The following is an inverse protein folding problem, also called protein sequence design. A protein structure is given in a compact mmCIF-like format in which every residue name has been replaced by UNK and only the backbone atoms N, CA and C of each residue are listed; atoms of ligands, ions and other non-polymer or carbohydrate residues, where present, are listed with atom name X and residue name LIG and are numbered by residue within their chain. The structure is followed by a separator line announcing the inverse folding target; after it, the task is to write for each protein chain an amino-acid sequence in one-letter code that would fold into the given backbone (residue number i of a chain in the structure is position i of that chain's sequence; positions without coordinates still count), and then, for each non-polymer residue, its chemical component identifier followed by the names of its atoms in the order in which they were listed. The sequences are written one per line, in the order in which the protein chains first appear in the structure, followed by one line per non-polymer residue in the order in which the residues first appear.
data_IF_444726592188
#
_entry.id   IF_444726592188
#
_cell.length_a   1.000
_cell.length_b   1.000
_cell.length_c   1.000
_cell.angle_alpha   90.00
_cell.angle_beta   90.00
_cell.angle_gamma   90.00
#
_symmetry.space_group_name_H-M   'P 1'
#
loop_
_entity.id
_entity.type
_entity.pdbx_description
1 polymer ?
#
# COMPACT_ATOMS: atom_id res chain seq x y z
N UNK A 1 -37.00 4.30 -41.64
CA UNK A 1 -37.10 2.71 -40.88
C UNK A 1 -35.62 3.52 -40.26
N UNK A 2 -35.78 3.95 -38.61
CA UNK A 2 -34.34 4.02 -37.82
C UNK A 2 -33.75 2.82 -37.95
N UNK A 3 -32.18 2.89 -37.74
CA UNK A 3 -31.45 1.70 -37.97
C UNK A 3 -31.64 0.81 -36.20
N UNK A 4 -30.99 -0.38 -36.59
CA UNK A 4 -31.22 -1.08 -35.26
C UNK A 4 -30.42 -0.08 -33.72
N UNK A 5 -29.23 0.06 -34.49
CA UNK A 5 -28.53 0.87 -33.03
C UNK A 5 -28.85 2.13 -32.47
N UNK A 6 -29.47 3.39 -33.61
CA UNK A 6 -30.18 4.69 -33.02
C UNK A 6 -31.49 4.16 -32.44
N UNK A 7 -32.92 2.96 -32.55
CA UNK A 7 -33.70 2.46 -31.99
C UNK A 7 -34.01 2.63 -30.45
N UNK A 8 -35.08 3.28 -29.66
CA UNK A 8 -35.09 2.82 -28.52
C UNK A 8 -35.44 1.61 -28.29
N UNK A 9 -34.93 1.45 -27.07
CA UNK A 9 -35.97 -0.50 -26.11
C UNK A 9 -36.71 -1.06 -26.66
N UNK A 10 -37.95 -0.12 -26.70
CA UNK A 10 -39.10 -0.56 -27.10
C UNK A 10 -39.41 -0.94 -28.75
N UNK A 11 -38.66 -0.16 -29.21
CA UNK A 11 -38.34 -0.35 -30.63
C UNK A 11 -37.70 -1.61 -30.84
N UNK A 12 -36.22 -1.69 -30.51
CA UNK A 12 -35.15 -2.99 -30.63
C UNK A 12 -36.30 -4.13 -30.30
N UNK A 13 -36.98 -4.41 -29.20
CA UNK A 13 -37.68 -5.51 -28.26
C UNK A 13 -38.92 -5.81 -29.87
N UNK A 14 -39.48 -4.88 -30.42
CA UNK A 14 -40.33 -4.98 -31.49
C UNK A 14 -39.51 -6.04 -32.67
N UNK A 15 -39.05 -5.12 -33.13
CA UNK A 15 -37.59 -5.58 -34.24
C UNK A 15 -37.55 -7.15 -33.89
N UNK A 16 -37.18 -7.43 -33.08
CA UNK A 16 -36.52 -8.60 -32.26
C UNK A 16 -37.43 -9.59 -32.46
N UNK A 17 -38.85 -9.46 -32.35
CA UNK A 17 -39.69 -10.40 -31.44
C UNK A 17 -40.27 -11.69 -32.78
N UNK A 18 -39.87 -11.76 -33.98
CA UNK A 18 -39.89 -12.79 -34.37
C UNK A 18 -38.93 -13.05 -34.58
N UNK A 19 -37.66 -13.14 -34.56
CA UNK A 19 -36.67 -13.68 -34.14
C UNK A 19 -36.55 -14.13 -32.96
N UNK A 20 -36.83 -13.93 -32.03
CA UNK A 20 -37.23 -14.64 -30.33
C UNK A 20 -38.25 -15.57 -30.67
N UNK A 21 -39.39 -15.45 -31.63
CA UNK A 21 -40.21 -16.64 -31.54
C UNK A 21 -40.36 -17.80 -32.50
N UNK A 22 -39.17 -17.44 -33.68
CA UNK A 22 -38.94 -18.29 -34.58
C UNK A 22 -37.75 -19.45 -34.32
N UNK A 23 -36.68 -18.63 -33.10
CA UNK A 23 -35.29 -19.51 -32.99
C UNK A 23 -35.52 -19.85 -31.36
N UNK A 24 -34.75 -20.90 -31.13
CA UNK A 24 -34.23 -21.43 -30.14
C UNK A 24 -33.12 -20.32 -29.13
N UNK A 25 -33.51 -20.04 -28.10
CA UNK A 25 -32.20 -19.48 -27.28
C UNK A 25 -30.77 -19.79 -27.22
N UNK A 26 -30.77 -21.49 -27.58
CA UNK A 26 -29.77 -22.18 -27.94
C UNK A 26 -29.07 -21.52 -29.41
N UNK A 27 -29.69 -21.46 -29.94
CA UNK A 27 -29.55 -21.11 -31.72
C UNK A 27 -29.56 -19.73 -31.92
N UNK A 28 -29.81 -18.92 -31.12
CA UNK A 28 -29.61 -17.31 -30.57
C UNK A 28 -28.46 -17.09 -30.53
N UNK A 29 -28.05 -17.76 -29.45
CA UNK A 29 -27.07 -17.84 -28.87
C UNK A 29 -25.51 -18.71 -29.78
N UNK A 30 -25.24 -19.71 -30.11
CA UNK A 30 -24.81 -19.66 -31.47
C UNK A 30 -24.39 -19.12 -32.23
N UNK A 31 -25.67 -18.49 -32.58
CA UNK A 31 -25.47 -17.49 -34.25
C UNK A 31 -24.53 -16.48 -33.50
N UNK A 32 -24.95 -16.05 -32.34
CA UNK A 32 -24.51 -14.48 -31.90
C UNK A 32 -23.11 -14.59 -31.30
N UNK A 33 -22.33 -16.12 -31.09
CA UNK A 33 -20.94 -16.76 -31.15
C UNK A 33 -20.43 -16.63 -32.20
N UNK A 34 -20.70 -17.02 -33.68
CA UNK A 34 -20.56 -16.94 -34.64
C UNK A 34 -20.06 -15.63 -35.60
N UNK A 35 -21.28 -14.80 -34.95
CA UNK A 35 -20.92 -13.20 -35.49
C UNK A 35 -19.43 -12.63 -34.73
N UNK A 36 -19.76 -12.99 -32.99
CA UNK A 36 -18.67 -12.28 -33.15
C UNK A 36 -17.27 -12.98 -33.05
N UNK A 37 -16.93 -14.15 -33.77
CA UNK A 37 -15.69 -14.70 -34.13
C UNK A 37 -15.50 -14.15 -34.89
N UNK A 38 -16.62 -13.54 -36.57
CA UNK A 38 -16.24 -12.88 -37.67
C UNK A 38 -15.91 -11.95 -37.81
N UNK A 39 -16.40 -11.18 -36.50
CA UNK A 39 -16.09 -9.63 -36.14
C UNK A 39 -14.57 -9.22 -35.48
N UNK A 40 -13.78 -10.39 -34.99
CA UNK A 40 -12.37 -10.71 -34.58
C UNK A 40 -12.41 -10.45 -32.88
N UNK A 41 -13.95 -10.30 -32.51
CA UNK A 41 -14.29 -10.14 -31.36
C UNK A 41 -14.27 -11.82 -30.21
N UNK A 42 -13.10 -12.10 -30.29
CA UNK A 42 -13.05 -13.85 -29.74
C UNK A 42 -13.21 -14.11 -28.51
N UNK A 43 -12.75 -12.91 -27.54
CA UNK A 43 -12.87 -12.92 -25.86
C UNK A 43 -14.76 -13.28 -25.71
N UNK A 44 -15.13 -12.04 -26.24
CA UNK A 44 -16.81 -12.11 -25.96
C UNK A 44 -17.55 -13.24 -26.74
N UNK A 45 -17.14 -13.86 -27.82
CA UNK A 45 -17.55 -14.97 -27.96
C UNK A 45 -17.29 -16.20 -27.41
N UNK A 46 -15.93 -15.96 -26.34
CA UNK A 46 -15.66 -17.04 -25.65
C UNK A 46 -16.70 -17.08 -24.12
N UNK A 47 -17.05 -15.90 -23.98
CA UNK A 47 -17.95 -15.41 -22.64
C UNK A 47 -19.37 -15.60 -23.08
N UNK A 48 -19.73 -15.87 -24.80
CA UNK A 48 -21.55 -16.04 -24.54
C UNK A 48 -22.15 -17.57 -24.61
N UNK A 49 -20.48 -18.22 -25.48
CA UNK A 49 -20.48 -19.73 -25.15
C UNK A 49 -20.63 -20.23 -23.82
N UNK A 50 -19.54 -19.65 -23.25
CA UNK A 50 -19.41 -20.20 -21.49
C UNK A 50 -20.62 -20.29 -20.30
N UNK A 51 -21.70 -18.67 -20.84
CA UNK A 51 -22.37 -18.12 -20.15
C UNK A 51 -23.74 -19.45 -21.00
N UNK A 52 -24.13 -19.64 -21.99
CA UNK A 52 -24.97 -19.97 -22.72
C UNK A 52 -24.99 -22.06 -23.15
N UNK A 53 -23.65 -22.42 -22.80
CA UNK A 53 -23.86 -23.84 -23.36
C UNK A 53 -23.10 -24.58 -22.39
N UNK A 54 -22.53 -23.85 -21.07
CA UNK A 54 -21.82 -25.02 -19.83
C UNK A 54 -22.24 -25.41 -19.33
N UNK A 55 -23.07 -24.60 -18.30
CA UNK A 55 -23.94 -24.69 -17.28
C UNK A 55 -24.73 -23.42 -16.91
N UNK A 56 -26.02 -23.89 -16.30
CA UNK A 56 -26.66 -22.53 -15.93
C UNK A 56 -26.52 -21.89 -14.82
N UNK A 57 -25.09 -22.14 -13.68
CA UNK A 57 -24.50 -21.89 -13.04
C UNK A 57 -23.43 -20.90 -13.05
N UNK A 58 -22.60 -20.88 -14.34
CA UNK A 58 -21.71 -20.46 -15.13
C UNK A 58 -22.19 -18.93 -14.59
N UNK A 59 -23.42 -18.36 -15.57
CA UNK A 59 -23.82 -17.08 -16.01
C UNK A 59 -23.53 -16.48 -14.19
N UNK A 60 -24.77 -16.91 -13.51
CA UNK A 60 -24.10 -16.50 -12.49
C UNK A 60 -22.80 -16.49 -11.26
N UNK A 61 -21.76 -17.22 -11.51
CA UNK A 61 -20.41 -17.01 -11.57
C UNK A 61 -20.09 -15.97 -12.11
N UNK A 62 -19.92 -15.25 -12.93
CA UNK A 62 -19.62 -14.13 -14.23
C UNK A 62 -20.06 -13.21 -13.31
N UNK A 63 -21.73 -13.07 -13.04
CA UNK A 63 -22.27 -11.50 -12.11
C UNK A 63 -21.75 -11.68 -11.23
N UNK A 64 -21.38 -12.42 -9.90
CA UNK A 64 -20.92 -12.62 -8.70
C UNK A 64 -19.44 -11.74 -9.17
N UNK A 65 -18.52 -12.50 -10.11
CA UNK A 65 -17.42 -12.56 -10.08
C UNK A 65 -17.17 -10.70 -10.56
N UNK A 66 -18.41 -10.26 -11.41
CA UNK A 66 -18.52 -8.97 -11.93
C UNK A 66 -18.45 -7.78 -10.99
N UNK A 67 -19.74 -8.51 -10.20
CA UNK A 67 -20.43 -7.84 -8.84
C UNK A 67 -19.30 -7.58 -8.11
N UNK A 68 -18.53 -8.19 -7.37
CA UNK A 68 -17.27 -8.54 -6.85
C UNK A 68 -15.91 -7.57 -7.32
N UNK A 69 -16.50 -6.72 -7.82
CA UNK A 69 -15.50 -5.49 -8.14
C UNK A 69 -14.48 -5.12 -6.52
N UNK A 70 -12.78 -5.48 -6.87
CA UNK A 70 -12.37 -6.11 -5.95
C UNK A 70 -12.71 -4.91 -4.69
N UNK A 71 -12.97 -5.55 -3.77
CA UNK A 71 -12.44 -4.94 -2.42
C UNK A 71 -11.59 -4.89 -2.04
N UNK A 72 -10.76 -3.29 -2.37
CA UNK A 72 -9.30 -3.53 -2.21
C UNK A 72 -9.09 -3.27 -1.12
N UNK A 73 -8.39 -4.38 -0.31
CA UNK A 73 -8.29 -4.39 0.85
C UNK A 73 -6.78 -3.33 1.03
N UNK A 74 -6.54 -2.92 2.15
CA UNK A 74 -5.37 -2.12 2.41
C UNK A 74 -4.19 -2.94 2.04
N UNK A 75 -3.48 -2.56 2.20
CA UNK A 75 -2.07 -3.08 2.22
C UNK A 75 -1.62 -3.09 3.48
N UNK A 76 -0.44 -4.18 3.82
CA UNK A 76 0.28 -3.62 5.38
C UNK A 76 0.82 -2.39 5.45
N UNK A 77 1.55 -2.00 5.01
CA UNK A 77 2.00 -0.74 4.71
C UNK A 77 1.12 0.62 5.57
N UNK A 78 -0.06 0.32 4.71
CA UNK A 78 -1.63 1.46 4.35
C UNK A 78 -2.15 1.13 5.99
N UNK A 79 -2.52 -0.48 6.23
CA UNK A 79 -3.01 -0.30 7.91
C UNK A 79 -2.16 -0.10 8.70
N UNK A 80 -0.56 -0.30 8.62
CA UNK A 80 0.28 0.14 9.93
C UNK A 80 -0.12 2.18 9.27
N UNK A 81 0.13 2.11 8.55
CA UNK A 81 -0.10 3.71 8.42
C UNK A 81 -1.24 5.21 8.99
N UNK A 82 -2.38 4.28 8.71
CA UNK A 82 -3.48 4.47 9.48
C UNK A 82 -3.55 4.37 10.81
N UNK A 83 -3.08 3.44 11.51
CA UNK A 83 -2.74 2.27 12.65
C UNK A 83 -2.12 3.54 13.83
N UNK A 84 -0.91 4.27 12.73
CA UNK A 84 0.09 5.48 13.42
C UNK A 84 -0.59 6.82 13.96
N UNK A 85 -0.91 6.88 12.31
CA UNK A 85 -1.93 8.34 12.11
C UNK A 85 -3.55 8.57 13.12
N UNK A 86 -4.24 7.49 13.23
CA UNK A 86 -4.95 7.35 14.22
C UNK A 86 -4.97 6.97 15.75
N UNK A 87 -3.61 6.63 15.77
CA UNK A 87 -3.48 6.73 17.28
C UNK A 87 -3.63 5.39 17.52
N UNK A 88 -4.23 4.04 16.90
CA UNK A 88 -5.53 3.19 17.50
C UNK A 88 -4.81 2.08 17.83
N UNK A 89 -4.99 1.38 19.02
CA UNK A 89 -4.15 0.55 19.22
C UNK A 89 -4.67 -1.03 18.38
N UNK A 90 -3.69 -2.22 18.82
CA UNK A 90 -3.81 -3.20 18.59
C UNK A 90 -4.93 -3.91 18.53
N UNK A 91 -5.82 -3.51 19.74
CA UNK A 91 -7.22 -4.38 19.90
C UNK A 91 -8.02 -3.56 19.30
N UNK A 92 -8.32 -1.99 19.17
CA UNK A 92 -8.93 -1.59 18.49
C UNK A 92 -9.02 -1.68 16.88
N UNK A 93 -7.72 -1.87 16.31
CA UNK A 93 -7.43 -2.53 14.94
C UNK A 93 -8.41 -3.97 15.00
N UNK A 94 -8.19 -4.88 15.70
CA UNK A 94 -8.04 -6.26 16.13
C UNK A 94 -9.92 -6.06 16.15
N UNK A 95 -10.82 -5.27 16.85
CA UNK A 95 -12.07 -5.29 17.17
C UNK A 95 -12.49 -4.92 15.42
N UNK A 96 -11.87 -4.10 15.11
CA UNK A 96 -12.29 -2.94 14.13
C UNK A 96 -12.70 -4.11 12.55
N UNK A 97 -11.32 -4.83 12.40
CA UNK A 97 -11.41 -5.65 11.53
C UNK A 97 -12.53 -6.69 12.02
N UNK A 98 -12.20 -7.19 13.00
CA UNK A 98 -13.46 -8.96 13.06
C UNK A 98 -14.76 -7.95 12.71
N UNK A 99 -15.08 -7.08 13.17
CA UNK A 99 -16.42 -6.12 12.83
C UNK A 99 -16.98 -6.22 11.45
N UNK A 100 -15.87 -5.74 10.83
CA UNK A 100 -16.10 -5.49 9.27
C UNK A 100 -16.44 -6.85 8.71
N UNK A 101 -15.05 -7.55 9.29
CA UNK A 101 -15.37 -9.22 8.48
C UNK A 101 -16.56 -9.86 8.67
N UNK A 102 -17.12 -9.70 10.19
CA UNK A 102 -18.86 -10.13 10.14
C UNK A 102 -19.53 -9.58 9.09
N UNK A 103 -19.20 -8.59 8.80
CA UNK A 103 -20.22 -7.75 7.51
C UNK A 103 -19.81 -8.05 6.08
N UNK A 104 -19.11 -8.90 6.01
CA UNK A 104 -18.74 -9.33 4.71
C UNK A 104 -17.62 -8.37 4.44
N UNK A 105 -17.42 -7.59 4.65
CA UNK A 105 -16.38 -6.47 4.35
C UNK A 105 -14.80 -6.80 4.51
N UNK A 106 -13.73 -7.37 3.74
CA UNK A 106 -12.59 -7.56 3.90
C UNK A 106 -11.47 -6.30 3.73
N UNK A 107 -12.03 -5.20 4.29
CA UNK A 107 -11.15 -4.14 3.84
C UNK A 107 -9.47 -4.30 4.65
N UNK A 108 -9.50 -4.74 6.03
CA UNK A 108 -7.94 -4.51 6.92
C UNK A 108 -7.36 -6.03 6.67
N UNK A 109 -6.09 -5.82 6.60
CA UNK A 109 -5.02 -7.16 6.72
C UNK A 109 -5.28 -7.49 7.70
N UNK A 110 -4.89 -8.78 7.99
CA UNK A 110 -4.87 -9.29 9.24
C UNK A 110 -3.77 -8.34 10.04
N UNK A 111 -4.01 -8.70 11.31
CA UNK A 111 -2.39 -8.01 12.15
C UNK A 111 -1.25 -8.47 11.95
N UNK A 112 -1.12 -9.59 11.61
CA UNK A 112 -0.04 -10.54 11.43
C UNK A 112 0.65 -9.67 10.32
N UNK A 113 0.18 -9.64 8.87
CA UNK A 113 1.17 -8.99 8.31
C UNK A 113 1.42 -6.79 8.34
N UNK A 114 0.32 -6.22 9.29
CA UNK A 114 1.02 -5.09 9.74
C UNK A 114 2.07 -5.30 11.24
N UNK A 115 2.01 -6.62 11.54
CA UNK A 115 3.31 -6.36 12.28
C UNK A 115 4.62 -6.94 11.25
N UNK A 116 4.52 -8.06 11.08
CA UNK A 116 5.87 -7.75 9.87
C UNK A 116 5.78 -6.71 9.04
N UNK A 117 5.22 -5.70 9.03
CA UNK A 117 5.18 -4.39 8.13
C UNK A 117 6.41 -3.81 8.98
N UNK A 118 5.55 -3.66 10.29
CA UNK A 118 6.35 -3.02 11.36
C UNK A 118 7.96 -3.33 12.03
N UNK A 119 8.23 -4.42 11.75
CA UNK A 119 8.97 -5.33 11.81
C UNK A 119 10.15 -4.90 11.07
N UNK A 120 9.55 -5.23 9.66
CA UNK A 120 10.48 -3.93 8.59
C UNK A 120 11.43 -3.00 8.13
N UNK A 121 10.62 -2.47 9.36
CA UNK A 121 10.80 -0.86 9.64
C UNK A 121 12.14 -1.34 10.93
N UNK A 122 11.86 -1.78 11.49
CA UNK A 122 13.21 -1.90 12.32
C UNK A 122 14.55 -2.13 11.75
N UNK A 123 16.12 -1.60 12.70
CA UNK A 123 17.24 -2.11 12.72
C UNK A 123 17.18 -3.63 13.22
N UNK A 124 18.00 -4.32 12.39
CA UNK A 124 18.35 -5.83 12.85
C UNK A 124 18.97 -5.84 14.47
N UNK A 125 18.10 -6.93 15.58
CA UNK A 125 18.25 -6.69 16.77
C UNK A 125 19.95 -6.77 17.10
N UNK A 126 20.98 -7.03 16.23
CA UNK A 126 22.27 -7.39 16.80
C UNK A 126 22.75 -5.98 16.53
N UNK A 127 22.28 -4.75 15.93
CA UNK A 127 22.51 -3.40 16.30
C UNK A 127 22.21 -2.83 16.75
N UNK A 128 21.04 -3.60 17.75
CA UNK A 128 20.26 -2.38 18.82
C UNK A 128 21.40 -2.88 20.14
N UNK A 129 21.62 -2.02 21.11
CA UNK A 129 21.94 -1.90 22.49
C UNK A 129 20.69 -1.67 23.26
N UNK A 130 20.11 -2.62 24.33
CA UNK A 130 19.61 -1.79 25.43
C UNK A 130 19.57 -2.11 26.33
N UNK A 131 19.45 -0.89 27.48
CA UNK A 131 19.86 -0.95 29.11
C UNK A 131 18.92 -1.02 29.99
N UNK A 132 19.28 -0.64 31.10
CA UNK A 132 17.87 -0.32 31.90
C UNK A 132 17.98 1.26 31.85
N UNK A 133 19.02 2.09 31.43
CA UNK A 133 19.16 3.73 31.32
C UNK A 133 19.49 4.32 29.76
N UNK A 134 19.81 3.08 28.75
CA UNK A 134 19.71 3.67 27.49
C UNK A 134 19.59 2.86 26.37
N UNK A 135 18.73 3.27 25.08
CA UNK A 135 18.60 1.94 24.04
C UNK A 135 19.28 3.10 22.97
N UNK A 136 20.49 2.50 22.20
CA UNK A 136 21.48 2.86 21.58
C UNK A 136 21.21 1.99 19.89
N UNK A 137 21.50 2.81 19.22
CA UNK A 137 21.49 1.84 17.84
C UNK A 137 22.88 2.56 16.38
N UNK A 138 23.39 1.35 16.16
CA UNK A 138 24.56 2.13 15.13
C UNK A 138 24.35 2.88 14.19
N UNK A 139 24.22 4.17 13.87
CA UNK A 139 24.06 5.18 13.30
C UNK A 139 23.77 4.56 11.86
N UNK A 140 25.06 3.80 11.03
CA UNK A 140 25.19 3.33 9.90
C UNK A 140 23.32 2.59 9.19
N UNK A 141 23.04 2.02 10.40
CA UNK A 141 22.06 0.31 10.26
C UNK A 141 20.78 1.55 9.83
N UNK A 142 20.83 2.70 10.76
CA UNK A 142 19.57 3.71 10.59
C UNK A 142 19.57 4.19 9.39
N UNK A 143 20.87 4.77 8.58
CA UNK A 143 20.83 5.34 7.21
C UNK A 143 20.82 4.89 6.39
N UNK A 144 21.41 3.62 6.12
CA UNK A 144 20.84 2.38 5.02
C UNK A 144 18.81 2.19 5.48
N UNK A 145 18.92 1.80 6.18
CA UNK A 145 17.16 1.31 6.22
C UNK A 145 16.59 2.45 5.86
N UNK A 146 16.59 4.10 6.65
CA UNK A 146 15.82 5.28 6.01
C UNK A 146 16.07 5.21 4.48
N UNK A 147 17.39 4.82 3.90
CA UNK A 147 17.42 4.94 2.69
C UNK A 147 16.89 3.93 1.36
N UNK A 148 16.80 2.89 2.02
CA UNK A 148 16.18 1.67 1.32
C UNK A 148 14.86 2.13 1.52
N UNK A 149 14.13 2.41 2.42
CA UNK A 149 12.70 2.88 2.34
C UNK A 149 12.18 3.86 1.48
N UNK A 150 13.22 5.07 1.23
CA UNK A 150 13.06 6.01 0.53
C UNK A 150 12.91 5.59 -1.03
N UNK A 151 13.80 4.82 -1.55
CA UNK A 151 13.92 4.19 -2.63
C UNK A 151 12.87 3.52 -3.24
N UNK A 152 12.50 2.71 -2.15
CA UNK A 152 11.28 1.66 -2.56
C UNK A 152 10.11 2.66 -2.59
N UNK A 153 9.90 3.86 -1.62
CA UNK A 153 8.43 4.97 -2.09
C UNK A 153 8.79 5.70 -2.94
N UNK A 154 9.53 5.81 -3.44
CA UNK A 154 9.90 6.33 -4.92
C UNK A 154 10.52 5.79 -5.97
N UNK A 155 10.50 4.27 -6.09
CA UNK A 155 10.84 3.25 -7.12
C UNK A 155 10.20 3.65 -8.42
N UNK A 156 9.42 4.37 -8.95
CA UNK A 156 8.76 4.90 -9.99
C UNK A 156 9.27 5.78 -10.66
N UNK A 157 9.94 6.82 -9.94
CA UNK A 157 10.33 8.11 -9.97
C UNK A 157 12.01 7.62 -10.52
N UNK A 158 12.60 7.03 -9.22
CA UNK A 158 14.02 6.57 -10.12
C UNK A 158 13.76 6.10 -10.90
N UNK A 159 12.71 4.97 -11.48
CA UNK A 159 13.41 4.29 -13.16
C UNK A 159 13.01 5.10 -14.13
N UNK A 160 12.40 6.25 -13.59
CA UNK A 160 12.30 7.48 -14.41
C UNK A 160 13.34 7.92 -14.91
N UNK A 161 14.51 8.28 -13.91
CA UNK A 161 16.01 9.23 -14.16
C UNK A 161 16.87 8.53 -14.35
N UNK A 162 17.99 8.97 -15.70
CA UNK A 162 18.87 8.54 -16.34
C UNK A 162 19.50 7.51 -15.78
N UNK A 163 20.06 6.56 -15.77
CA UNK A 163 21.02 5.94 -14.99
C UNK A 163 22.30 6.65 -14.48
N UNK A 164 22.85 7.39 -15.76
CA UNK A 164 24.08 8.07 -14.87
C UNK A 164 23.87 8.93 -13.96
N UNK A 165 23.14 9.53 -14.21
CA UNK A 165 22.58 10.54 -12.81
C UNK A 165 22.17 9.12 -11.43
N UNK A 166 21.80 8.41 -11.66
CA UNK A 166 21.64 7.42 -10.06
C UNK A 166 23.25 7.02 -9.72
N UNK A 167 24.43 6.87 -10.28
CA UNK A 167 25.37 6.50 -9.85
C UNK A 167 26.40 7.47 -8.81
N UNK A 168 25.42 8.63 -8.73
CA UNK A 168 26.34 9.46 -7.88
C UNK A 168 25.09 10.22 -6.97
N UNK A 169 24.32 9.68 -6.14
CA UNK A 169 23.31 9.97 -5.15
C UNK A 169 23.81 10.36 -3.67
N UNK A 170 23.62 11.25 -3.58
CA UNK A 170 24.32 11.93 -2.21
C UNK A 170 23.17 12.27 -1.50
N UNK A 171 22.93 11.66 0.14
CA UNK A 171 21.81 11.60 1.17
C UNK A 171 22.80 12.61 1.70
N UNK A 172 21.59 13.67 2.06
CA UNK A 172 21.93 14.95 3.15
C UNK A 172 21.25 15.10 4.35
N UNK A 173 22.11 14.75 5.23
CA UNK A 173 21.27 14.85 6.35
C UNK A 173 21.27 15.68 7.37
N UNK A 174 20.43 15.81 8.19
CA UNK A 174 21.10 16.68 9.33
C UNK A 174 20.32 15.80 10.70
N UNK A 175 21.26 15.98 11.97
CA UNK A 175 21.16 15.25 13.05
C UNK A 175 21.34 16.25 13.92
N UNK A 176 20.67 16.25 15.52
CA UNK A 176 20.80 17.20 16.86
C UNK A 176 20.17 15.76 17.86
N UNK A 177 20.53 16.59 19.05
CA UNK A 177 19.91 16.16 20.12
C UNK A 177 19.09 17.39 21.02
N UNK A 178 17.87 17.11 21.49
CA UNK A 178 17.53 17.95 22.61
C UNK A 178 16.43 16.46 23.86
N UNK A 179 16.39 17.38 24.99
CA UNK A 179 16.09 16.85 25.93
C UNK A 179 14.49 17.55 26.47
N UNK A 180 13.51 16.62 26.96
CA UNK A 180 12.70 16.95 27.51
C UNK A 180 12.18 16.72 28.93
N UNK A 181 11.44 16.98 30.00
CA UNK A 181 11.28 16.74 30.90
C UNK A 181 9.70 16.68 31.44
N UNK A 182 9.51 16.61 32.90
CA UNK A 182 7.78 16.31 33.25
C UNK A 182 7.04 14.88 32.58
N UNK A 183 7.79 13.96 32.48
CA UNK A 183 6.81 12.64 32.16
C UNK A 183 7.24 11.85 33.53
N UNK A 184 5.40 11.24 33.44
CA UNK A 184 5.65 10.29 34.62
C UNK A 184 6.35 9.56 35.12
N UNK A 185 6.86 9.26 36.60
CA UNK A 185 8.08 8.72 36.91
C UNK A 185 7.07 7.22 36.92
N UNK A 186 7.60 6.65 36.87
CA UNK A 186 7.24 4.77 36.66
C UNK A 186 8.42 4.29 37.94
N UNK A 187 7.41 3.60 38.79
CA UNK A 187 8.39 2.51 39.58
C UNK A 187 9.50 1.68 39.49
N UNK A 188 10.31 2.19 38.46
CA UNK A 188 11.54 1.38 37.47
C UNK A 188 12.57 1.46 38.58
N UNK A 189 12.90 0.43 39.03
CA UNK A 189 13.94 0.40 40.07
C UNK A 189 15.42 -0.01 39.17
N UNK A 190 16.13 1.06 39.38
CA UNK A 190 17.63 2.03 38.75
C UNK A 190 18.80 0.90 39.77
N UNK A 191 19.64 0.51 38.86
CA UNK A 191 20.84 -0.05 39.70
C UNK A 191 21.83 0.55 40.79
N UNK A 192 22.09 1.79 40.29
CA UNK A 192 22.26 3.31 40.83
C UNK A 192 21.12 4.05 41.54
N UNK A 193 21.98 4.60 42.87
CA UNK A 193 20.83 6.06 43.93
C UNK A 193 21.30 7.25 43.21
N UNK A 194 20.25 7.92 42.77
CA UNK A 194 20.18 9.13 42.32
C UNK A 194 19.32 9.28 40.44
N UNK A 195 19.24 7.81 40.27
CA UNK A 195 18.73 7.65 38.61
C UNK A 195 17.29 7.86 38.80
N UNK A 196 16.80 8.50 38.14
CA UNK A 196 15.41 8.77 37.66
C UNK A 196 15.23 8.83 36.41
N UNK A 197 13.99 8.70 36.44
CA UNK A 197 12.60 8.47 34.99
C UNK A 197 12.11 9.88 34.32
N UNK A 198 12.01 10.40 35.07
CA UNK A 198 11.80 11.94 34.74
C UNK A 198 12.06 13.19 33.99
N UNK A 199 13.28 12.86 33.33
CA UNK A 199 14.05 13.77 31.97
C UNK A 199 14.73 12.52 31.34
N UNK A 200 13.85 11.99 30.25
CA UNK A 200 14.33 11.46 29.30
C UNK A 200 14.08 11.99 28.26
N UNK A 201 15.04 12.12 26.99
CA UNK A 201 14.78 12.28 26.01
C UNK A 201 16.06 12.55 24.76
N UNK A 202 17.20 12.06 24.39
CA UNK A 202 17.62 12.56 23.48
C UNK A 202 17.63 11.52 21.67
N UNK A 203 17.08 12.34 21.06
CA UNK A 203 16.49 12.23 19.76
C UNK A 203 17.70 12.87 19.03
N UNK A 204 18.08 11.54 18.26
CA UNK A 204 18.93 11.75 17.30
C UNK A 204 18.18 11.48 15.79
N UNK A 205 17.48 13.18 15.29
CA UNK A 205 16.36 13.40 14.48
C UNK A 205 17.58 13.05 13.19
N UNK A 206 17.72 12.05 12.37
CA UNK A 206 17.95 12.32 10.76
C UNK A 206 16.96 13.03 10.01
N UNK A 207 16.98 13.84 9.38
CA UNK A 207 15.77 14.94 9.09
C UNK A 207 16.49 14.97 7.21
N UNK A 208 15.87 14.97 5.84
CA UNK A 208 16.08 14.93 4.69
C UNK A 208 16.14 16.69 4.77
N UNK A 209 17.52 16.79 4.17
CA UNK A 209 17.99 18.32 3.57
C UNK A 209 17.32 18.24 2.27
N UNK A 210 16.38 19.19 1.67
CA UNK A 210 16.11 20.07 0.75
C UNK A 210 17.25 21.24 0.59
N UNK A 211 17.89 21.21 -0.40
CA UNK A 211 19.09 22.23 -0.88
C UNK A 211 17.79 23.44 -1.04
N UNK A 212 17.90 24.22 -0.47
CA UNK A 212 17.54 25.20 -0.46
C UNK A 212 18.28 26.59 -0.91
N UNK A 213 18.26 26.91 -2.27
CA UNK A 213 19.43 28.79 -2.92
C UNK A 213 18.21 29.24 -1.87
N UNK A 214 19.44 29.76 -0.84
CA UNK A 214 19.41 31.02 -0.10
C UNK A 214 20.38 31.34 0.83
N UNK A 215 21.05 32.24 1.01
CA UNK A 215 21.76 32.45 2.06
C UNK A 215 21.23 32.63 3.19
N UNK A 216 21.76 32.27 4.12
CA UNK A 216 21.71 32.27 5.52
C UNK A 216 22.78 31.86 6.83
N UNK A 217 23.30 32.68 7.59
CA UNK A 217 24.34 32.50 8.14
C UNK A 217 24.34 32.20 9.53
N UNK A 218 24.98 31.34 10.00
CA UNK A 218 25.52 31.38 11.49
C UNK A 218 24.21 30.04 12.21
N UNK A 219 23.98 29.41 11.91
CA UNK A 219 24.11 28.02 12.89
C UNK A 219 25.25 27.28 12.68
N UNK A 220 25.65 27.10 14.11
CA UNK A 220 26.66 25.80 14.53
C UNK A 220 26.32 24.12 14.15
N UNK A 221 25.93 24.38 13.29
CA UNK A 221 25.47 23.26 12.57
C UNK A 221 26.87 22.40 12.21
N UNK A 222 27.59 21.06 12.99
CA UNK A 222 28.27 19.74 12.09
C UNK A 222 27.51 19.21 11.37
N UNK A 223 28.09 19.39 10.13
CA UNK A 223 27.06 19.26 8.74
C UNK A 223 28.04 17.62 8.40
N UNK A 224 27.72 16.58 8.79
CA UNK A 224 28.34 15.73 8.17
C UNK A 224 27.94 15.31 6.77
N UNK A 225 28.87 14.60 6.15
CA UNK A 225 29.22 14.75 5.01
C UNK A 225 29.24 12.55 4.41
N UNK A 226 28.17 12.14 4.42
CA UNK A 226 28.56 10.70 3.46
C UNK A 226 28.68 10.66 2.20
N UNK A 227 29.60 10.35 2.15
CA UNK A 227 30.42 10.06 0.40
C UNK A 227 29.74 8.43 0.10
N UNK A 228 28.81 8.15 -0.65
CA UNK A 228 28.77 6.28 -1.10
C UNK A 228 29.29 7.01 -2.61
N UNK A 229 30.52 6.12 -2.36
CA UNK A 229 30.91 4.75 -3.84
C UNK A 229 30.72 3.47 -3.48
N UNK A 230 29.53 3.17 -4.91
CA UNK A 230 29.14 1.93 -5.00
C UNK A 230 27.65 1.24 -3.74
N UNK A 231 27.07 1.86 -3.71
CA UNK A 231 25.71 0.85 -4.01
C UNK A 231 24.98 0.72 -5.07
N UNK A 232 25.40 0.23 -6.32
CA UNK A 232 24.29 -0.57 -7.30
C UNK A 232 25.10 -1.66 -7.74
#
# INVERSE_FOLDING_TARGET
SKSFDTSSDRSKRRKTEEIRKTFTADELAYATQMSLRSTGNLEAAKVVKDVSSTSPIRAAKYVTAFQSKMEETFTPDEALSLMLESKISKRAYQTTRNETKKKGCKLFPSYKHVEKAKKMCYPPDFYVNITETSAEVKLQIVLDKTIARILKLQEDVIRNINPAHVKNVKLYCKWGCDGSSGQSVYKQKFSEDGKSDESFLHFICADKARKRNGNDRNCYMAKSKAIFTEIL
#
